data_IF_806424771918
#
_entry.id   IF_806424771918
#
_cell.length_a   1.000
_cell.length_b   1.000
_cell.length_c   1.000
_cell.angle_alpha   90.00
_cell.angle_beta   90.00
_cell.angle_gamma   90.00
#
_symmetry.space_group_name_H-M   'P 1'
#
loop_
_entity.id
_entity.type
_entity.pdbx_description
1 polymer ?
#
# COMPACT_ATOMS: atom_id res chain seq x y z
N UNK A 1 -28.93 22.68 27.13
CA UNK A 1 -28.22 22.45 28.48
C UNK A 1 -26.93 22.12 28.03
N UNK A 2 -26.08 22.62 27.60
CA UNK A 2 -25.37 23.99 28.43
C UNK A 2 -24.38 22.94 29.49
N UNK A 3 -23.04 22.87 29.18
CA UNK A 3 -21.70 22.96 29.92
C UNK A 3 -20.18 22.20 29.54
N UNK A 4 -19.69 22.98 28.76
CA UNK A 4 -18.72 24.35 29.14
C UNK A 4 -17.48 23.59 30.14
N UNK A 5 -16.33 22.93 29.86
CA UNK A 5 -15.20 23.61 30.59
C UNK A 5 -14.03 23.02 29.50
N UNK A 6 -13.24 24.44 28.79
CA UNK A 6 -12.34 24.81 29.68
C UNK A 6 -11.34 25.21 30.51
N UNK A 7 -9.96 25.43 30.01
CA UNK A 7 -8.93 25.90 31.10
C UNK A 7 -7.56 24.60 31.61
N UNK A 8 -6.52 25.03 31.76
CA UNK A 8 -5.06 26.19 31.12
C UNK A 8 -4.25 25.19 32.01
N UNK A 9 -2.74 25.62 31.43
CA UNK A 9 -1.51 26.31 32.39
C UNK A 9 -0.47 25.74 31.03
N UNK A 10 -0.19 26.01 30.76
CA UNK A 10 1.07 27.95 30.63
C UNK A 10 2.04 27.60 31.91
N UNK A 11 3.10 28.29 31.09
CA UNK A 11 4.72 28.58 31.86
C UNK A 11 5.35 27.38 32.47
N UNK A 12 6.78 27.71 31.52
CA UNK A 12 7.53 28.65 31.95
C UNK A 12 9.07 28.37 31.65
N UNK A 13 9.97 29.38 30.70
CA UNK A 13 11.15 29.53 30.59
C UNK A 13 12.27 29.08 31.36
N UNK A 14 13.35 28.70 31.24
CA UNK A 14 14.46 29.15 31.87
C UNK A 14 15.52 29.02 30.92
N UNK A 15 16.44 30.08 30.40
CA UNK A 15 17.48 30.15 29.67
C UNK A 15 18.65 30.52 31.23
N UNK A 16 19.98 29.65 30.37
CA UNK A 16 21.25 29.50 30.94
C UNK A 16 22.17 29.85 29.53
N UNK A 17 22.99 31.10 29.81
CA UNK A 17 24.18 30.89 29.32
C UNK A 17 25.27 30.87 29.96
N UNK A 18 25.99 30.04 29.78
CA UNK A 18 27.42 30.08 30.60
C UNK A 18 28.70 29.83 29.17
N UNK A 19 29.29 31.09 29.07
CA UNK A 19 30.43 31.05 28.50
C UNK A 19 31.70 30.59 28.84
N UNK A 20 32.73 29.94 28.12
CA UNK A 20 34.06 29.53 28.90
C UNK A 20 35.61 29.48 28.00
N UNK A 21 35.78 30.67 27.75
CA UNK A 21 37.07 30.30 27.07
C UNK A 21 38.56 29.87 27.78
N UNK A 22 38.82 28.81 26.93
CA UNK A 22 40.35 28.22 27.62
C UNK A 22 41.04 28.07 26.65
N UNK A 23 42.11 28.99 25.87
CA UNK A 23 43.04 28.74 24.96
C UNK A 23 43.85 27.68 25.78
N UNK A 24 44.54 27.19 25.06
CA UNK A 24 46.13 26.18 24.97
C UNK A 24 46.30 25.84 23.55
N UNK A 25 47.64 26.25 23.57
CA UNK A 25 48.56 26.00 22.86
C UNK A 25 48.99 24.78 21.93
N UNK A 26 50.02 24.74 20.86
CA UNK A 26 49.56 23.39 19.95
C UNK A 26 50.93 22.59 20.12
N UNK A 27 50.50 21.36 20.49
CA UNK A 27 51.29 20.42 20.49
C UNK A 27 51.68 19.78 19.45
N UNK A 28 53.02 18.75 18.72
CA UNK A 28 53.55 18.91 17.29
C UNK A 28 52.55 17.19 16.44
N UNK A 29 52.43 17.27 15.33
CA UNK A 29 52.08 16.24 14.81
C UNK A 29 52.80 14.94 14.74
N UNK A 30 52.77 14.15 15.29
CA UNK A 30 53.11 12.78 14.44
C UNK A 30 52.57 12.12 13.57
N UNK A 31 52.78 11.55 12.40
CA UNK A 31 52.63 11.03 11.03
C UNK A 31 51.57 9.66 11.51
N UNK A 32 50.39 9.34 11.87
CA UNK A 32 50.53 7.78 11.99
C UNK A 32 50.41 7.08 10.37
N UNK A 33 50.48 5.64 10.12
CA UNK A 33 50.35 5.15 9.87
C UNK A 33 49.23 5.03 8.33
N UNK A 34 49.09 4.72 7.21
CA UNK A 34 47.99 4.75 6.84
C UNK A 34 46.85 3.35 7.26
N UNK A 35 45.65 3.79 7.76
CA UNK A 35 45.24 2.80 8.11
C UNK A 35 44.26 2.54 6.56
N UNK A 36 44.26 1.32 6.20
CA UNK A 36 43.62 0.90 5.21
C UNK A 36 41.77 0.80 5.67
N UNK A 37 41.19 1.53 5.19
CA UNK A 37 39.88 1.14 5.33
C UNK A 37 39.02 -0.23 4.78
N UNK A 38 38.95 -0.97 5.27
CA UNK A 38 37.86 -2.21 4.76
C UNK A 38 36.59 -1.56 4.60
N UNK A 39 36.53 -0.73 3.30
CA UNK A 39 34.96 -1.03 3.10
C UNK A 39 34.53 -2.42 2.48
N UNK A 40 33.64 -2.95 4.11
CA UNK A 40 32.91 -4.06 3.79
C UNK A 40 31.87 -3.06 2.83
N UNK A 41 31.50 -3.99 1.86
CA UNK A 41 30.55 -3.48 0.94
C UNK A 41 29.01 -4.66 1.77
N UNK A 42 28.07 -3.96 2.55
CA UNK A 42 27.23 -4.43 2.68
C UNK A 42 25.78 -4.21 1.53
N UNK A 43 26.23 -5.26 0.58
CA UNK A 43 25.57 -5.26 -0.34
C UNK A 43 24.18 -6.81 0.02
N UNK A 44 24.08 -6.41 1.12
CA UNK A 44 22.78 -7.51 1.09
C UNK A 44 21.92 -6.67 2.21
N UNK A 45 20.61 -5.96 1.47
CA UNK A 45 19.50 -5.49 1.67
C UNK A 45 18.77 -4.92 0.90
N UNK A 46 19.24 -4.78 -0.39
CA UNK A 46 18.51 -4.01 -0.81
C UNK A 46 17.27 -4.36 -2.07
N UNK A 47 16.85 -5.76 -2.10
CA UNK A 47 15.98 -6.25 -2.62
C UNK A 47 14.98 -6.38 -2.32
N UNK A 48 14.70 -6.43 -1.04
CA UNK A 48 13.23 -6.21 -0.41
C UNK A 48 12.37 -4.93 -0.44
N UNK A 49 12.37 -3.83 -0.89
CA UNK A 49 12.04 -2.68 -0.86
C UNK A 49 11.01 -2.26 -2.35
N UNK A 50 11.60 -2.76 -3.64
CA UNK A 50 11.16 -2.40 -4.64
C UNK A 50 9.80 -2.53 -4.93
N UNK A 51 8.50 -2.06 -5.06
CA UNK A 51 7.53 -2.59 -5.58
C UNK A 51 7.30 -3.22 -6.57
N UNK A 52 6.88 -4.55 -6.31
CA UNK A 52 6.07 -5.15 -7.42
C UNK A 52 5.95 -4.87 -8.83
N UNK A 53 5.67 -5.02 -9.69
CA UNK A 53 4.70 -4.59 -11.06
C UNK A 53 3.51 -5.13 -11.11
N UNK A 54 3.27 -6.41 -10.56
CA UNK A 54 1.95 -7.12 -10.39
C UNK A 54 1.93 -8.04 -8.67
N UNK A 55 0.51 -8.09 -8.88
CA UNK A 55 0.11 -9.07 -7.76
C UNK A 55 -0.64 -10.07 -8.40
N UNK A 56 -1.36 -11.13 -7.28
CA UNK A 56 -2.11 -11.82 -7.92
C UNK A 56 -3.26 -12.25 -7.44
N UNK A 57 -4.74 -12.37 -8.17
CA UNK A 57 -5.88 -12.80 -7.66
C UNK A 57 -6.42 -14.15 -7.68
N UNK A 58 -6.22 -14.64 -7.06
CA UNK A 58 -6.84 -16.35 -7.08
C UNK A 58 -8.10 -16.57 -6.93
N UNK A 59 -8.92 -17.06 -7.83
CA UNK A 59 -10.71 -17.85 -7.48
C UNK A 59 -10.58 -19.47 -7.99
N UNK A 60 -11.29 -20.03 -6.90
CA UNK A 60 -11.44 -21.44 -7.30
C UNK A 60 -10.31 -22.36 -7.68
N UNK A 61 -8.99 -22.08 -7.08
CA UNK A 61 -7.92 -22.49 -7.90
C UNK A 61 -6.92 -21.90 -9.13
N UNK A 62 -7.40 -21.28 -9.57
CA UNK A 62 -6.93 -20.29 -10.89
C UNK A 62 -6.71 -18.57 -10.07
N UNK A 63 -5.44 -18.52 -11.12
CA UNK A 63 -5.16 -17.29 -10.70
C UNK A 63 -4.54 -16.14 -12.11
N UNK A 64 -5.16 -15.52 -12.08
CA UNK A 64 -4.64 -14.05 -12.80
C UNK A 64 -3.82 -13.16 -12.31
N UNK A 65 -2.99 -12.28 -13.31
CA UNK A 65 -1.86 -11.53 -12.69
C UNK A 65 -2.46 -10.08 -12.76
N UNK A 66 -2.04 -9.59 -11.34
CA UNK A 66 -3.01 -8.02 -11.93
C UNK A 66 -2.00 -7.10 -11.86
N UNK A 67 -1.46 -6.23 -13.00
CA UNK A 67 -0.45 -5.09 -13.46
C UNK A 67 -1.49 -4.17 -12.16
N UNK A 68 -0.36 -3.64 -11.20
CA UNK A 68 -0.51 -2.66 -10.39
C UNK A 68 -0.23 -1.59 -10.75
N UNK A 69 -1.07 0.00 -10.50
CA UNK A 69 -1.00 1.61 -9.91
C UNK A 69 0.30 1.88 -9.03
N UNK A 70 1.16 2.62 -9.47
CA UNK A 70 1.85 3.05 -8.43
C UNK A 70 1.04 4.08 -7.55
N UNK A 71 0.46 3.69 -5.86
CA UNK A 71 -0.36 4.74 -5.62
C UNK A 71 -0.36 4.13 -4.09
N UNK A 72 -0.96 4.82 -2.69
CA UNK A 72 -0.91 5.04 -1.73
C UNK A 72 -1.39 3.72 -0.85
N UNK A 73 -2.89 3.58 -1.52
CA UNK A 73 -3.35 2.64 -1.46
C UNK A 73 -2.02 1.20 -1.96
N UNK A 74 -2.12 1.17 -3.20
CA UNK A 74 -1.37 -0.38 -3.76
C UNK A 74 -0.24 -0.48 -3.03
N UNK A 75 0.60 0.42 -2.33
CA UNK A 75 1.67 0.32 -1.84
C UNK A 75 1.01 -0.32 -0.66
N UNK A 76 0.28 0.54 -0.30
CA UNK A 76 -0.16 -0.57 1.20
C UNK A 76 -1.07 -1.42 1.21
N UNK A 77 -1.39 -2.05 0.27
CA UNK A 77 -1.83 -3.31 -0.18
C UNK A 77 -0.56 -4.25 -0.35
N UNK A 78 0.30 -4.16 -1.07
CA UNK A 78 1.72 -4.48 -1.09
C UNK A 78 2.49 -4.86 -0.02
N UNK A 79 2.56 -4.14 1.16
CA UNK A 79 3.32 -4.01 2.42
C UNK A 79 2.20 -5.08 3.23
N UNK A 80 0.43 -4.98 2.91
CA UNK A 80 0.12 -6.40 3.84
C UNK A 80 0.48 -7.87 3.05
N UNK A 81 0.08 -7.50 1.63
CA UNK A 81 0.55 -8.98 1.06
C UNK A 81 1.84 -9.66 1.76
N UNK A 82 3.12 -8.43 1.42
CA UNK A 82 4.22 -9.08 2.52
C UNK A 82 3.87 -9.92 3.06
N UNK A 83 2.84 -9.79 4.29
CA UNK A 83 2.90 -10.27 5.51
C UNK A 83 2.18 -11.57 5.60
N UNK A 84 1.38 -11.39 4.68
CA UNK A 84 0.47 -12.56 4.22
C UNK A 84 -0.86 -12.88 3.39
N UNK A 85 -1.00 -13.20 2.42
CA UNK A 85 -1.74 -13.29 1.76
C UNK A 85 -3.59 -12.72 2.16
N UNK A 86 -4.07 -12.35 1.41
CA UNK A 86 -5.53 -11.72 1.75
C UNK A 86 -6.86 -12.30 1.51
N UNK A 87 -7.57 -13.22 1.97
CA UNK A 87 -8.65 -14.20 2.00
C UNK A 87 -10.04 -13.17 2.39
N UNK A 88 -10.67 -13.48 0.94
CA UNK A 88 -12.37 -12.66 1.60
C UNK A 88 -13.32 -13.25 0.44
N UNK A 89 -14.61 -12.92 0.61
CA UNK A 89 -15.69 -13.63 0.25
C UNK A 89 -16.50 -12.07 -0.78
N UNK A 90 -16.46 -12.18 -1.91
CA UNK A 90 -16.93 -11.39 -2.96
C UNK A 90 -17.96 -11.68 -3.48
N UNK A 91 -19.01 -10.97 -3.72
CA UNK A 91 -20.63 -11.27 -4.36
C UNK A 91 -21.09 -10.27 -5.77
N UNK A 92 -21.23 -10.92 -6.60
CA UNK A 92 -22.33 -10.22 -7.73
C UNK A 92 -23.09 -8.64 -7.21
N UNK A 93 -22.79 -7.40 -7.27
CA UNK A 93 -23.16 -6.50 -7.73
C UNK A 93 -23.38 -5.49 -8.89
N UNK A 94 -24.79 -5.00 -9.12
CA UNK A 94 -24.96 -4.37 -10.18
C UNK A 94 -25.23 -4.83 -12.08
N UNK A 95 -24.65 -6.54 -11.56
CA UNK A 95 -24.44 -7.08 -12.89
C UNK A 95 -23.03 -6.85 -13.64
N UNK A 96 -22.35 -5.87 -13.02
CA UNK A 96 -21.01 -5.76 -13.57
C UNK A 96 -19.46 -5.98 -12.72
N UNK A 97 -19.28 -6.43 -11.38
CA UNK A 97 -18.44 -6.21 -10.47
C UNK A 97 -18.59 -7.30 -9.17
N UNK A 98 -17.78 -8.11 -8.75
CA UNK A 98 -17.39 -8.78 -8.01
C UNK A 98 -17.02 -7.29 -6.61
N UNK A 99 -17.75 -7.56 -5.46
CA UNK A 99 -17.26 -6.68 -4.34
C UNK A 99 -17.42 -7.50 -3.55
N UNK A 100 -16.10 -7.13 -2.49
CA UNK A 100 -15.62 -8.40 -1.10
C UNK A 100 -14.80 -6.91 -0.38
N UNK A 101 -15.66 -7.03 0.94
CA UNK A 101 -14.54 -6.69 1.96
C UNK A 101 -13.23 -6.88 2.30
N UNK A 102 -12.54 -6.11 2.06
CA UNK A 102 -10.81 -6.46 2.19
C UNK A 102 -10.69 -6.88 4.23
N UNK A 103 -11.25 -6.71 4.95
CA UNK A 103 -11.18 -7.04 6.46
C UNK A 103 -10.45 -5.88 7.00
N UNK A 104 -9.56 -4.76 6.20
CA UNK A 104 -8.79 -4.12 6.32
C UNK A 104 -9.13 -2.80 5.81
N UNK A 105 -8.39 -1.38 6.51
CA UNK A 105 -8.80 -0.54 5.48
C UNK A 105 -7.42 0.10 5.15
N UNK A 106 -7.15 0.57 3.86
CA UNK A 106 -5.90 1.32 3.18
C UNK A 106 -6.60 2.84 3.03
N UNK A 107 -5.50 3.43 2.63
CA UNK A 107 -5.53 4.28 2.29
C UNK A 107 -6.09 4.79 0.75
N UNK A 108 -7.07 5.80 1.19
CA UNK A 108 -8.05 6.00 -0.72
C UNK A 108 -7.35 7.46 -1.41
N UNK A 109 -7.66 7.52 -2.39
CA UNK A 109 -7.42 8.59 -3.27
C UNK A 109 -8.44 8.38 -4.18
N UNK A 110 -9.36 8.72 -4.34
CA UNK A 110 -10.77 8.70 -5.19
C UNK A 110 -10.92 9.65 -6.00
N UNK A 111 -10.81 9.01 -6.78
CA UNK A 111 -11.47 9.89 -8.90
C UNK A 111 -12.41 9.50 -9.20
N UNK A 112 -13.11 10.68 -10.08
CA UNK A 112 -14.12 10.23 -10.78
C UNK A 112 -12.97 9.35 -12.07
N UNK A 113 -13.59 8.20 -11.83
CA UNK A 113 -13.28 7.38 -13.28
C UNK A 113 -14.83 6.24 -13.99
N UNK A 114 -14.01 6.22 -15.35
CA UNK A 114 -15.24 5.40 -15.77
C UNK A 114 -14.18 3.97 -16.29
N UNK A 115 -14.63 2.51 -15.19
CA UNK A 115 -14.57 1.68 -15.20
C UNK A 115 -14.29 0.19 -16.37
N UNK A 116 -13.18 -0.28 -16.65
CA UNK A 116 -12.98 -1.09 -17.84
C UNK A 116 -13.40 -2.58 -17.25
N UNK A 117 -13.58 -3.62 -17.89
CA UNK A 117 -13.44 -4.77 -17.35
C UNK A 117 -12.04 -5.37 -17.09
N UNK A 118 -11.50 -6.39 -16.31
CA UNK A 118 -10.29 -6.28 -15.47
C UNK A 118 -9.88 -5.40 -14.31
N UNK A 119 -10.64 -3.77 -14.56
CA UNK A 119 -10.18 -3.06 -13.20
C UNK A 119 -10.04 -3.50 -12.05
N UNK A 120 -9.19 -3.44 -11.22
CA UNK A 120 -9.64 -3.71 -9.85
C UNK A 120 -9.54 -2.57 -8.96
N UNK A 121 -10.15 -2.57 -8.07
CA UNK A 121 -10.82 -1.04 -7.62
C UNK A 121 -10.62 -1.20 -6.07
N UNK A 122 -10.69 -0.65 -5.67
CA UNK A 122 -10.58 0.42 -4.18
C UNK A 122 -11.52 1.07 -3.49
N UNK A 123 -12.70 0.38 -2.94
CA UNK A 123 -13.82 1.58 -2.94
C UNK A 123 -14.26 1.57 -1.67
N UNK A 124 -14.04 2.78 -0.90
CA UNK A 124 -14.39 3.06 0.43
C UNK A 124 -13.01 2.85 1.72
N UNK A 125 -12.64 2.79 0.71
CA UNK A 125 -11.08 2.45 1.32
C UNK A 125 -10.85 0.87 2.09
N UNK A 126 -12.12 0.08 2.01
CA UNK A 126 -11.71 -1.34 2.67
C UNK A 126 -12.70 -2.47 1.68
N UNK A 127 -13.02 -2.15 0.63
CA UNK A 127 -13.76 -2.96 0.23
C UNK A 127 -12.81 -2.98 -1.39
N UNK A 128 -12.29 -4.08 -2.23
CA UNK A 128 -11.85 -4.51 -3.18
C UNK A 128 -12.97 -5.27 -4.24
N UNK A 129 -12.91 -4.40 -5.50
CA UNK A 129 -14.58 -4.57 -6.38
C UNK A 129 -13.76 -4.97 -7.46
N UNK A 130 -13.34 -5.98 -8.26
CA UNK A 130 -13.25 -6.60 -9.94
C UNK A 130 -14.45 -6.65 -10.71
N UNK A 131 -13.66 -5.65 -11.68
CA UNK A 131 -14.60 -5.65 -12.72
C UNK A 131 -14.75 -6.62 -14.43
N UNK A 132 -16.19 -6.95 -13.94
CA UNK A 132 -16.04 -7.72 -15.59
C UNK A 132 -17.67 -6.92 -16.54
N UNK A 133 -17.65 -5.90 -16.36
CA UNK A 133 -18.55 -4.34 -17.20
C UNK A 133 -18.08 -3.30 -16.40
N UNK A 134 -18.91 -2.13 -16.90
CA UNK A 134 -18.16 -0.68 -16.46
C UNK A 134 -18.71 -0.30 -15.42
N UNK A 135 -18.54 0.52 -14.83
CA UNK A 135 -19.56 1.80 -14.17
C UNK A 135 -18.30 2.89 -14.10
N UNK A 136 -19.36 3.84 -13.87
CA UNK A 136 -18.68 5.38 -13.75
C UNK A 136 -18.71 6.14 -12.22
N UNK A 137 -18.19 6.31 -11.16
CA UNK A 137 -18.00 6.38 -10.08
C UNK A 137 -17.05 7.16 -9.57
N UNK A 138 -16.63 7.34 -7.99
CA UNK A 138 -15.78 7.66 -7.58
C UNK A 138 -14.70 6.61 -6.92
N UNK A 139 -13.44 6.65 -7.46
CA UNK A 139 -12.75 5.20 -7.22
C UNK A 139 -11.42 5.40 -7.13
N UNK A 140 -10.79 4.37 -5.97
CA UNK A 140 -8.99 4.45 -6.22
C UNK A 140 -8.90 3.42 -6.92
N UNK A 141 -8.44 3.28 -8.12
CA UNK A 141 -7.53 2.13 -8.93
C UNK A 141 -6.26 1.16 -8.21
N UNK A 142 -6.53 0.00 -7.73
CA UNK A 142 -5.42 -0.31 -7.62
C UNK A 142 -4.12 -1.15 -8.79
N UNK A 143 -5.21 -1.56 -9.99
CA UNK A 143 -4.80 -1.79 -10.85
C UNK A 143 -5.58 -3.06 -11.73
N UNK A 144 -5.18 -3.69 -13.22
CA UNK A 144 -6.38 -4.17 -13.72
C UNK A 144 -5.52 -5.55 -14.00
N UNK A 145 -6.44 -6.79 -13.74
CA UNK A 145 -6.06 -7.78 -14.20
C UNK A 145 -5.76 -8.50 -15.89
N UNK A 146 -4.53 -8.99 -15.93
CA UNK A 146 -4.36 -9.63 -17.39
C UNK A 146 -4.81 -11.14 -17.51
N UNK A 147 -6.09 -10.66 -18.69
CA UNK A 147 -6.89 -11.98 -19.21
C UNK A 147 -6.79 -11.58 -20.94
N UNK A 148 -7.11 -13.15 -21.58
CA UNK A 148 -7.49 -12.98 -22.54
C UNK A 148 -8.17 -12.44 -22.97
N UNK A 149 -9.49 -13.41 -22.88
CA UNK A 149 -11.07 -12.82 -23.47
C UNK A 149 -11.99 -12.60 -22.27
N UNK A 150 -13.05 -11.57 -22.64
CA UNK A 150 -13.86 -11.12 -21.55
C UNK A 150 -14.85 -11.96 -21.14
N UNK A 151 -14.54 -13.26 -21.76
CA UNK A 151 -15.58 -14.59 -21.24
C UNK A 151 -15.03 -15.30 -20.63
N UNK A 152 -13.84 -15.10 -20.51
CA UNK A 152 -12.64 -16.17 -19.97
C UNK A 152 -12.81 -15.29 -18.44
N UNK A 153 -12.61 -13.83 -18.46
CA UNK A 153 -12.33 -12.90 -17.41
C UNK A 153 -14.15 -13.43 -16.85
N UNK A 154 -15.37 -13.19 -17.31
CA UNK A 154 -16.57 -13.31 -16.64
C UNK A 154 -16.58 -14.91 -15.49
N UNK A 155 -16.07 -15.86 -16.56
CA UNK A 155 -15.74 -17.27 -15.88
C UNK A 155 -14.89 -17.08 -14.98
N UNK A 156 -13.70 -16.58 -14.63
CA UNK A 156 -12.79 -17.13 -13.60
C UNK A 156 -13.24 -15.88 -12.53
N UNK A 157 -14.24 -14.60 -13.25
CA UNK A 157 -15.05 -13.89 -11.90
C UNK A 157 -16.54 -14.70 -11.26
N UNK A 158 -16.72 -16.15 -11.75
CA UNK A 158 -17.68 -16.60 -12.38
C UNK A 158 -18.55 -15.66 -11.87
N UNK A 159 -18.79 -14.79 -13.21
CA UNK A 159 -20.13 -13.72 -13.28
C UNK A 159 -21.27 -14.22 -12.78
N UNK A 160 -22.66 -13.53 -11.89
CA UNK A 160 -24.01 -14.13 -12.10
C UNK A 160 -24.08 -15.54 -11.50
N UNK A 161 -23.00 -16.05 -10.73
CA UNK A 161 -23.23 -17.23 -10.35
C UNK A 161 -23.09 -16.79 -8.86
N UNK A 162 -23.19 -15.91 -7.62
CA UNK A 162 -23.23 -15.97 -6.76
C UNK A 162 -21.85 -15.28 -5.98
N UNK A 163 -21.29 -16.14 -4.74
CA UNK A 163 -20.42 -15.32 -3.75
C UNK A 163 -19.23 -16.63 -4.56
N UNK A 164 -18.05 -15.71 -4.59
CA UNK A 164 -16.88 -16.45 -4.63
C UNK A 164 -15.75 -16.19 -3.51
N UNK A 165 -14.74 -17.16 -3.32
CA UNK A 165 -13.80 -16.78 -2.31
C UNK A 165 -12.32 -16.34 -3.50
N UNK A 166 -11.97 -15.05 -3.23
CA UNK A 166 -10.95 -14.00 -3.49
C UNK A 166 -9.72 -14.57 -2.74
N UNK A 167 -8.55 -14.55 -2.97
CA UNK A 167 -7.37 -14.57 -2.21
C UNK A 167 -6.43 -13.97 -3.27
N UNK A 168 -6.23 -12.63 -2.51
CA UNK A 168 -4.79 -11.41 -3.59
C UNK A 168 -3.45 -12.68 -2.61
N UNK A 169 -2.67 -12.30 -3.72
CA UNK A 169 -0.73 -12.71 -3.02
C UNK A 169 -0.15 -11.74 -3.97
N UNK A 170 1.57 -11.61 -3.66
CA UNK A 170 2.64 -11.74 -4.18
C UNK A 170 2.96 -12.61 -5.19
#
# INVERSE_FOLDING_TARGET
MMKLFVRFYLLAAILMIQAGCGSKAPTPIVPDPPQQEHQEQDETNKAEDTMPSEIKITVSGKSLPVKIEDNDATRALVAALREASITYEAHDYGGFEKVGGLGRSLPSSDSQITTQPGDVILYSGNQIVLFYGSNAWSYTRIGRMQYGTLDELKDFLQSGRGNITVTLSL
#
